data_IF_641833223580
#
_entry.id   IF_641833223580
#
_cell.length_a   1.000
_cell.length_b   1.000
_cell.length_c   1.000
_cell.angle_alpha   90.00
_cell.angle_beta   90.00
_cell.angle_gamma   90.00
#
_symmetry.space_group_name_H-M   'P 1'
#
loop_
_entity.id
_entity.type
_entity.pdbx_description
1 polymer ?
#
# COMPACT_ATOMS: atom_id res chain seq x y z
N UNK A 1 -35.00 -34.21 -24.37
CA UNK A 1 -35.31 -33.62 -26.04
C UNK A 1 -34.13 -32.81 -26.49
N UNK A 2 -33.45 -33.27 -27.37
CA UNK A 2 -32.14 -32.92 -28.14
C UNK A 2 -32.72 -31.71 -28.69
N UNK A 3 -31.71 -30.20 -29.10
CA UNK A 3 -31.16 -30.32 -30.49
C UNK A 3 -29.86 -29.68 -30.64
N UNK A 4 -28.83 -29.79 -31.21
CA UNK A 4 -27.43 -29.41 -31.31
C UNK A 4 -27.81 -28.78 -32.62
N UNK A 5 -27.04 -27.46 -32.97
CA UNK A 5 -26.96 -27.03 -34.04
C UNK A 5 -25.00 -26.73 -34.11
N UNK A 6 -24.36 -27.62 -35.05
CA UNK A 6 -23.25 -27.63 -35.47
C UNK A 6 -22.51 -26.71 -36.53
N UNK A 7 -22.12 -25.12 -36.45
CA UNK A 7 -21.67 -25.12 -37.89
C UNK A 7 -20.33 -24.76 -38.10
N UNK A 8 -19.69 -25.86 -38.99
CA UNK A 8 -18.38 -26.05 -39.77
C UNK A 8 -18.11 -24.99 -40.77
N UNK A 9 -17.21 -24.25 -40.89
CA UNK A 9 -16.82 -23.72 -42.29
C UNK A 9 -15.25 -24.14 -42.40
N UNK A 10 -15.33 -24.79 -43.92
CA UNK A 10 -14.29 -25.03 -44.72
C UNK A 10 -13.48 -24.29 -45.49
N UNK A 11 -12.35 -24.35 -45.33
CA UNK A 11 -11.27 -23.22 -46.21
C UNK A 11 -11.08 -23.47 -47.60
N UNK A 12 -11.33 -22.39 -48.04
CA UNK A 12 -11.02 -22.19 -49.51
C UNK A 12 -9.81 -22.40 -50.05
N UNK A 13 -9.22 -23.01 -50.98
CA UNK A 13 -8.28 -23.07 -51.71
C UNK A 13 -8.05 -22.21 -52.96
N UNK A 14 -7.21 -21.33 -53.36
CA UNK A 14 -7.12 -20.75 -54.31
C UNK A 14 -5.78 -21.00 -55.13
N UNK A 15 -5.45 -21.82 -56.39
CA UNK A 15 -4.55 -21.97 -57.05
C UNK A 15 -4.63 -21.19 -58.46
N UNK A 16 -3.63 -20.80 -58.63
CA UNK A 16 -3.07 -20.17 -60.28
C UNK A 16 -1.48 -20.43 -60.11
N UNK A 17 -1.45 -21.44 -61.25
CA UNK A 17 -0.32 -21.65 -62.14
C UNK A 17 -0.41 -20.69 -63.14
N UNK A 18 0.64 -20.06 -63.24
CA UNK A 18 1.26 -19.47 -65.04
C UNK A 18 2.45 -20.11 -64.86
N UNK A 19 2.59 -20.60 -66.37
CA UNK A 19 3.76 -21.11 -66.96
C UNK A 19 4.86 -20.11 -67.64
N UNK A 20 6.21 -20.37 -67.33
CA UNK A 20 6.80 -20.34 -68.16
C UNK A 20 7.34 -18.97 -69.45
N UNK A 21 7.80 -18.63 -70.05
CA UNK A 21 8.92 -18.89 -71.40
C UNK A 21 10.45 -18.39 -70.83
N UNK A 22 10.79 -18.73 -71.73
CA UNK A 22 12.85 -18.60 -71.86
C UNK A 22 12.91 -17.90 -72.53
N UNK A 23 14.22 -17.22 -72.37
CA UNK A 23 15.39 -16.35 -73.27
C UNK A 23 16.06 -15.87 -72.90
N UNK A 24 17.11 -16.22 -72.88
CA UNK A 24 18.43 -15.14 -73.44
C UNK A 24 19.57 -14.94 -72.79
N UNK A 25 20.49 -15.75 -72.72
CA UNK A 25 22.62 -15.38 -72.21
C UNK A 25 22.63 -14.12 -72.26
N UNK A 26 23.34 -14.02 -71.17
CA UNK A 26 24.63 -13.21 -71.24
C UNK A 26 25.15 -12.67 -69.74
N UNK A 27 26.63 -13.39 -69.68
CA UNK A 27 27.59 -12.56 -69.12
C UNK A 27 27.80 -12.38 -67.53
N UNK A 28 28.61 -13.05 -66.89
CA UNK A 28 29.06 -12.86 -65.41
C UNK A 28 29.68 -11.29 -65.17
N UNK A 29 29.12 -10.43 -64.49
CA UNK A 29 29.88 -9.77 -63.04
C UNK A 29 29.68 -10.28 -61.79
N UNK A 30 30.53 -10.54 -61.09
CA UNK A 30 30.64 -10.89 -59.79
C UNK A 30 30.72 -9.71 -59.01
N UNK A 31 29.82 -9.61 -58.67
CA UNK A 31 29.51 -8.54 -57.26
C UNK A 31 29.71 -9.12 -55.97
N UNK A 32 30.61 -9.14 -55.03
CA UNK A 32 30.72 -9.91 -54.16
C UNK A 32 29.76 -8.60 -52.89
N UNK A 33 28.62 -9.07 -52.61
CA UNK A 33 28.09 -8.63 -51.51
C UNK A 33 28.62 -8.74 -50.20
N UNK A 34 29.53 -7.94 -49.75
CA UNK A 34 29.88 -8.04 -48.07
C UNK A 34 28.66 -7.71 -47.54
N UNK A 35 28.20 -8.61 -46.68
CA UNK A 35 26.82 -8.18 -46.13
C UNK A 35 27.54 -8.10 -44.70
N UNK A 36 27.56 -6.67 -44.14
CA UNK A 36 27.97 -6.41 -42.68
C UNK A 36 26.22 -6.39 -41.28
N UNK A 37 26.67 -7.45 -41.21
CA UNK A 37 25.57 -7.66 -40.20
C UNK A 37 25.97 -6.78 -39.39
N UNK A 38 25.09 -5.70 -39.03
CA UNK A 38 25.16 -4.49 -37.82
C UNK A 38 24.47 -5.45 -36.59
N UNK A 39 25.03 -5.61 -36.03
CA UNK A 39 24.19 -6.30 -34.97
C UNK A 39 24.03 -4.83 -34.45
N UNK A 40 22.78 -4.68 -33.95
CA UNK A 40 22.39 -3.39 -33.16
C UNK A 40 22.28 -4.18 -31.75
N UNK A 41 22.91 -3.59 -30.95
CA UNK A 41 23.37 -4.26 -29.55
C UNK A 41 22.09 -3.13 -28.95
N UNK A 42 21.23 -3.14 -28.91
CA UNK A 42 19.85 -2.26 -27.82
C UNK A 42 20.68 -2.51 -26.58
N UNK A 43 21.31 -1.63 -26.15
CA UNK A 43 21.14 -1.52 -25.05
C UNK A 43 19.79 -0.82 -24.14
N UNK A 44 19.23 -1.96 -23.57
CA UNK A 44 18.35 -1.62 -22.92
C UNK A 44 18.59 -1.00 -21.33
N UNK A 45 18.51 0.44 -21.47
CA UNK A 45 18.48 1.27 -20.32
C UNK A 45 17.24 0.72 -19.25
N UNK A 46 17.59 -0.22 -18.51
CA UNK A 46 16.67 -0.58 -17.66
C UNK A 46 16.54 0.63 -16.76
N UNK A 47 15.90 1.80 -16.80
CA UNK A 47 15.39 2.88 -16.28
C UNK A 47 15.47 2.16 -14.64
N UNK A 48 16.29 2.08 -13.67
CA UNK A 48 16.22 1.96 -12.11
C UNK A 48 15.10 3.14 -11.41
N UNK A 49 13.76 3.19 -11.97
CA UNK A 49 12.96 3.99 -10.78
C UNK A 49 13.41 3.84 -9.55
N UNK A 50 14.02 4.69 -9.29
CA UNK A 50 14.21 5.64 -7.90
C UNK A 50 13.05 5.12 -6.89
N UNK A 51 12.97 3.82 -6.00
CA UNK A 51 12.30 3.73 -4.98
C UNK A 51 11.67 4.58 -4.25
N UNK A 52 10.73 5.56 -4.54
CA UNK A 52 10.11 6.69 -3.71
C UNK A 52 9.70 6.59 -2.48
N UNK A 53 10.10 7.40 -1.25
CA UNK A 53 9.94 7.17 -0.22
C UNK A 53 9.25 8.38 0.30
N UNK A 54 8.46 8.11 1.25
CA UNK A 54 7.06 8.44 2.07
C UNK A 54 7.66 9.86 2.57
N UNK A 55 7.17 11.03 3.01
CA UNK A 55 7.76 12.21 3.50
C UNK A 55 8.02 11.97 4.47
N UNK A 56 9.28 12.18 5.14
CA UNK A 56 10.12 12.44 6.68
C UNK A 56 9.20 13.17 7.98
N UNK A 57 8.43 12.98 8.04
CA UNK A 57 8.48 13.89 9.77
C UNK A 57 8.72 12.94 10.88
N UNK A 58 9.82 12.90 11.52
CA UNK A 58 10.07 12.50 13.04
C UNK A 58 9.39 13.26 14.18
N UNK A 59 8.09 12.76 13.82
CA UNK A 59 7.52 13.16 15.48
C UNK A 59 6.42 11.63 15.48
N UNK A 60 6.11 12.01 16.93
CA UNK A 60 4.50 10.79 17.10
C UNK A 60 3.92 10.78 16.18
N UNK A 61 3.42 9.28 15.82
CA UNK A 61 2.74 9.15 14.88
C UNK A 61 2.93 9.74 13.47
N UNK A 62 4.01 10.14 12.87
CA UNK A 62 5.27 10.02 12.06
C UNK A 62 6.56 9.11 11.01
N UNK A 63 7.34 9.71 10.57
CA UNK A 63 7.91 8.69 9.77
C UNK A 63 9.33 9.13 10.00
N UNK A 64 10.44 8.80 10.65
CA UNK A 64 11.79 8.91 10.39
C UNK A 64 12.32 7.79 9.42
N UNK A 65 13.29 8.39 8.50
CA UNK A 65 13.70 7.86 7.35
C UNK A 65 15.84 7.92 7.72
N UNK A 66 16.21 6.57 7.86
CA UNK A 66 17.39 6.70 8.01
C UNK A 66 18.27 5.84 7.35
N UNK A 67 19.57 6.72 6.53
CA UNK A 67 20.55 6.36 5.79
C UNK A 67 21.34 5.20 6.43
N UNK A 68 21.67 3.93 5.63
CA UNK A 68 22.00 3.20 6.32
C UNK A 68 23.34 2.69 5.65
N UNK A 69 24.37 2.38 6.59
CA UNK A 69 26.12 2.17 5.89
C UNK A 69 26.64 0.92 6.68
N UNK A 70 27.47 -0.31 5.92
CA UNK A 70 27.29 -0.08 4.53
C UNK A 70 26.40 -0.22 3.63
N UNK A 71 26.64 0.02 2.62
CA UNK A 71 25.86 0.36 1.81
C UNK A 71 25.95 -0.94 0.68
N UNK A 72 25.39 -2.09 1.42
CA UNK A 72 26.46 -3.32 1.15
C UNK A 72 25.40 -4.70 0.46
N UNK A 73 25.38 -5.79 -0.11
CA UNK A 73 23.89 -6.42 -0.39
C UNK A 73 24.29 -7.59 0.62
N UNK A 74 23.23 -8.21 0.82
CA UNK A 74 22.43 -7.92 1.08
C UNK A 74 21.77 -6.85 1.93
N UNK A 75 20.26 -6.67 2.23
CA UNK A 75 19.99 -5.50 3.07
C UNK A 75 20.24 -5.72 4.40
N UNK A 76 20.53 -5.03 5.24
CA UNK A 76 20.45 -5.05 6.78
C UNK A 76 18.71 -5.66 6.86
N UNK A 77 19.23 -6.34 8.40
CA UNK A 77 18.06 -6.95 9.33
C UNK A 77 17.98 -5.38 9.92
N UNK A 78 16.88 -4.79 9.99
CA UNK A 78 16.83 -3.39 10.85
C UNK A 78 15.48 -3.77 12.18
N UNK A 79 15.69 -3.06 13.32
CA UNK A 79 14.58 -3.02 14.52
C UNK A 79 14.79 -1.51 15.18
N UNK A 80 13.20 -1.22 15.49
CA UNK A 80 13.46 -0.54 16.49
C UNK A 80 12.42 -0.41 16.79
N UNK A 81 12.64 -0.71 18.87
CA UNK A 81 11.40 -0.94 19.55
C UNK A 81 10.80 -2.68 19.85
N UNK A 82 11.74 -2.89 19.78
CA UNK A 82 11.47 -4.51 19.05
C UNK A 82 10.72 -5.08 18.01
N UNK A 83 10.56 -4.45 17.25
CA UNK A 83 9.68 -4.68 16.14
C UNK A 83 10.77 -4.37 14.52
N UNK A 84 10.66 -5.20 13.73
CA UNK A 84 11.07 -5.11 12.06
C UNK A 84 11.00 -3.85 11.73
N UNK A 85 11.64 -3.36 11.04
CA UNK A 85 11.66 -2.11 10.28
C UNK A 85 12.19 -2.44 8.33
N UNK A 86 11.09 -1.49 7.90
CA UNK A 86 11.37 -2.03 6.76
C UNK A 86 12.65 -0.99 5.90
N UNK A 87 13.12 -1.85 5.09
CA UNK A 87 13.96 -1.45 4.81
C UNK A 87 14.41 -0.92 2.88
N UNK A 88 14.22 -0.39 2.22
CA UNK A 88 14.20 -0.09 0.73
C UNK A 88 15.77 0.66 0.31
N UNK A 89 16.43 0.20 -0.81
CA UNK A 89 16.96 0.69 -1.55
C UNK A 89 16.28 2.39 -2.02
N UNK A 90 17.11 3.54 -1.97
CA UNK A 90 16.81 4.81 -2.42
C UNK A 90 18.42 5.62 -2.88
N UNK A 91 18.19 6.14 -4.25
CA UNK A 91 19.53 6.44 -4.46
C UNK A 91 20.82 5.59 -4.34
N UNK A 92 20.33 4.83 -4.88
CA UNK A 92 21.64 3.54 -4.84
C UNK A 92 21.80 3.00 -2.66
N UNK A 93 21.39 3.80 -1.85
CA UNK A 93 21.63 3.29 -0.46
C UNK A 93 20.57 2.65 -0.12
N UNK A 94 20.43 1.71 1.49
CA UNK A 94 19.89 1.67 1.65
C UNK A 94 19.19 2.50 3.13
N UNK A 95 17.78 2.49 3.03
CA UNK A 95 17.55 3.38 4.09
C UNK A 95 16.12 2.53 4.82
N UNK A 96 16.54 2.62 5.95
CA UNK A 96 15.48 2.38 7.10
C UNK A 96 13.98 3.57 6.77
N UNK A 97 13.09 2.74 6.80
CA UNK A 97 11.68 3.83 6.85
C UNK A 97 10.79 3.38 8.10
N UNK A 98 11.10 4.27 9.27
CA UNK A 98 10.71 3.79 10.39
C UNK A 98 9.42 4.30 10.95
N UNK A 99 8.21 4.21 11.33
CA UNK A 99 7.00 4.17 11.58
C UNK A 99 7.64 4.18 13.39
N UNK A 100 6.55 6.09 13.66
CA UNK A 100 7.01 6.11 15.28
C UNK A 100 5.61 6.09 15.81
N UNK A 101 5.25 5.44 16.89
CA UNK A 101 3.82 5.28 17.11
C UNK A 101 3.48 6.08 17.90
N UNK A 102 1.86 6.57 18.18
CA UNK A 102 1.87 8.17 18.47
C UNK A 102 2.01 7.79 20.34
N UNK A 103 2.51 6.99 20.65
CA UNK A 103 2.47 7.35 22.40
C UNK A 103 4.12 7.32 22.38
N UNK A 104 5.12 7.22 21.52
CA UNK A 104 6.29 7.67 21.34
C UNK A 104 6.60 8.85 22.14
N UNK A 105 7.22 9.18 22.78
CA UNK A 105 8.06 10.43 23.57
C UNK A 105 8.75 10.85 22.73
N UNK A 106 8.55 12.26 22.83
CA UNK A 106 9.92 13.10 22.07
C UNK A 106 11.00 13.10 23.02
N UNK A 107 12.20 13.19 21.92
CA UNK A 107 13.74 12.95 22.40
C UNK A 107 14.41 11.90 21.38
N UNK A 108 15.56 11.60 22.40
CA UNK A 108 16.64 11.09 20.95
C UNK A 108 16.36 9.47 21.26
N UNK A 109 16.25 8.87 20.14
CA UNK A 109 16.00 7.42 19.75
C UNK A 109 16.65 6.66 19.37
N UNK A 110 16.83 5.49 18.88
CA UNK A 110 17.82 4.54 18.51
C UNK A 110 17.48 3.83 17.43
N UNK A 111 18.00 3.53 16.07
CA UNK A 111 17.16 2.09 15.32
C UNK A 111 18.44 0.87 15.28
N UNK A 112 18.50 -0.19 15.51
CA UNK A 112 19.44 -0.98 15.33
C UNK A 112 19.74 -1.65 14.16
N UNK A 113 20.41 -2.02 13.66
CA UNK A 113 20.75 -2.51 12.18
C UNK A 113 22.06 -3.44 12.36
N UNK A 114 21.37 -4.71 12.08
CA UNK A 114 22.45 -5.74 11.42
C UNK A 114 22.92 -6.72 10.36
N UNK A 115 23.75 -6.14 9.96
CA UNK A 115 24.43 -7.03 8.90
C UNK A 115 24.61 -8.02 8.44
N UNK A 116 24.75 -8.91 7.05
CA UNK A 116 24.93 -10.12 6.54
C UNK A 116 26.00 -10.83 7.40
N UNK A 117 26.95 -10.00 8.00
CA UNK A 117 28.04 -11.18 9.15
C UNK A 117 27.67 -10.61 10.50
N UNK A 118 26.85 -10.72 10.74
CA UNK A 118 26.09 -10.13 12.07
C UNK A 118 26.65 -9.52 13.07
N UNK A 119 27.22 -8.16 12.40
CA UNK A 119 27.61 -6.84 12.84
C UNK A 119 26.71 -6.03 13.42
N UNK A 120 26.71 -5.61 14.71
CA UNK A 120 25.48 -4.43 14.80
C UNK A 120 25.63 -3.30 14.92
N UNK A 121 25.10 -2.23 14.41
CA UNK A 121 25.06 -0.58 14.22
C UNK A 121 24.39 -0.07 14.87
N UNK A 122 24.14 0.88 15.91
CA UNK A 122 23.24 1.73 16.25
C UNK A 122 23.19 2.95 15.18
N UNK A 123 21.86 3.43 14.86
CA UNK A 123 21.62 4.77 14.22
C UNK A 123 20.70 6.22 15.01
N UNK A 124 21.57 6.59 16.10
CA UNK A 124 20.68 7.72 16.82
C UNK A 124 20.02 8.32 16.14
N UNK A 125 18.71 9.02 16.37
CA UNK A 125 17.88 10.42 15.98
C UNK A 125 17.77 11.06 16.66
N UNK A 126 16.44 11.98 16.30
CA UNK A 126 15.91 12.54 17.46
C UNK A 126 14.14 12.81 16.88
N UNK A 127 13.36 12.82 17.62
CA UNK A 127 11.49 12.70 17.37
C UNK A 127 11.64 14.06 18.27
N UNK A 128 11.10 14.73 17.15
CA UNK A 128 10.55 16.47 17.37
C UNK A 128 8.86 15.92 18.23
N UNK A 129 8.81 17.14 19.42
CA UNK A 129 7.75 17.29 20.09
C UNK A 129 6.17 17.37 18.76
N UNK A 130 5.31 17.24 19.00
CA UNK A 130 4.08 17.88 18.05
C UNK A 130 2.78 17.41 18.83
N UNK A 131 1.93 18.66 19.06
CA UNK A 131 0.85 18.61 19.65
C UNK A 131 -0.43 18.15 18.74
N UNK A 132 -1.70 17.45 18.86
CA UNK A 132 -2.58 17.06 18.01
C UNK A 132 -3.78 17.89 18.68
N UNK A 133 -4.18 18.12 17.83
CA UNK A 133 -5.96 19.11 18.48
C UNK A 133 -7.09 17.68 18.81
N UNK A 134 -7.22 18.85 19.47
CA UNK A 134 -8.81 18.19 20.50
C UNK A 134 -10.25 17.95 19.53
N UNK A 135 -10.84 16.43 19.32
CA UNK A 135 -12.18 16.55 18.42
C UNK A 135 -13.29 15.85 19.66
N UNK A 136 -14.40 17.04 19.95
CA UNK A 136 -15.64 16.34 20.80
C UNK A 136 -16.23 15.78 19.60
N UNK A 137 -16.78 14.64 19.46
CA UNK A 137 -17.83 14.19 18.74
C UNK A 137 -18.85 13.83 19.44
N UNK A 138 -20.50 14.02 19.53
CA UNK A 138 -21.51 13.56 19.90
C UNK A 138 -22.16 12.26 19.20
N UNK A 139 -22.62 11.42 19.77
CA UNK A 139 -22.71 9.79 19.06
C UNK A 139 -24.42 9.91 19.81
N UNK A 140 -25.39 9.73 18.98
CA UNK A 140 -26.47 9.21 19.27
C UNK A 140 -27.25 8.06 20.18
N UNK A 141 -26.08 6.92 19.00
CA UNK A 141 -26.05 5.53 20.18
C UNK A 141 -25.46 5.57 20.82
N UNK A 142 -25.84 5.59 22.11
CA UNK A 142 -24.99 5.21 23.26
C UNK A 142 -24.28 4.27 23.40
N UNK A 143 -24.62 2.68 22.61
CA UNK A 143 -24.10 1.49 22.86
C UNK A 143 -22.38 1.59 22.16
N UNK A 144 -22.69 2.92 20.92
CA UNK A 144 -21.10 2.53 20.56
C UNK A 144 -20.09 3.35 21.44
N UNK A 145 -20.63 3.74 23.02
CA UNK A 145 -20.09 4.65 23.41
C UNK A 145 -19.75 3.89 24.79
N UNK A 146 -20.55 3.42 25.34
CA UNK A 146 -21.20 2.66 26.38
C UNK A 146 -21.00 1.09 26.11
N UNK A 147 -20.30 0.50 25.51
CA UNK A 147 -21.04 -1.04 24.78
C UNK A 147 -21.20 -1.73 25.60
N UNK A 148 -22.09 -2.55 25.68
CA UNK A 148 -22.84 -3.86 26.82
C UNK A 148 -21.51 -4.93 26.92
N UNK A 149 -21.56 -5.73 28.13
CA UNK A 149 -20.25 -7.23 28.46
C UNK A 149 -20.40 -8.26 26.99
N UNK A 150 -21.77 -8.15 26.47
CA UNK A 150 -21.31 -8.88 25.32
C UNK A 150 -20.66 -8.35 23.90
N UNK A 151 -20.51 -7.11 23.66
CA UNK A 151 -20.41 -5.93 23.21
C UNK A 151 -18.63 -5.79 23.38
N UNK A 152 -18.53 -6.02 24.68
CA UNK A 152 -16.99 -5.76 24.98
C UNK A 152 -16.29 -7.22 25.22
N UNK A 153 -16.95 -8.43 24.99
CA UNK A 153 -16.52 -9.64 24.35
C UNK A 153 -16.05 -10.11 23.01
N UNK A 154 -16.84 -9.49 22.17
CA UNK A 154 -17.25 -9.28 20.50
C UNK A 154 -15.79 -8.55 20.57
N UNK A 155 -15.74 -7.25 20.86
CA UNK A 155 -14.78 -6.01 20.72
C UNK A 155 -12.82 -6.75 21.24
N UNK A 156 -12.91 -7.31 21.87
CA UNK A 156 -11.72 -7.99 23.14
C UNK A 156 -11.57 -9.25 21.38
N UNK A 157 -12.50 -9.72 21.25
CA UNK A 157 -12.04 -10.67 20.20
C UNK A 157 -11.39 -9.99 18.93
N UNK A 158 -12.20 -8.92 18.16
CA UNK A 158 -12.19 -8.56 17.15
C UNK A 158 -10.85 -7.33 17.06
N UNK A 159 -10.60 -6.98 18.51
CA UNK A 159 -9.12 -6.16 18.26
C UNK A 159 -7.92 -7.17 18.37
N UNK A 160 -8.02 -8.66 19.13
CA UNK A 160 -7.11 -9.50 18.18
C UNK A 160 -6.83 -10.18 17.18
N UNK A 161 -7.83 -9.92 16.01
CA UNK A 161 -7.67 -10.21 14.91
C UNK A 161 -6.99 -8.82 14.26
N UNK A 162 -7.24 -8.05 14.26
CA UNK A 162 -7.20 -6.23 14.31
C UNK A 162 -5.75 -6.18 14.32
N UNK A 163 -5.32 -6.34 15.51
CA UNK A 163 -4.19 -6.62 16.07
C UNK A 163 -2.71 -7.41 15.26
N UNK A 164 -3.30 -8.88 14.93
CA UNK A 164 -2.82 -9.52 13.85
C UNK A 164 -2.59 -9.04 12.78
N UNK A 165 -3.53 -8.61 12.04
CA UNK A 165 -3.30 -8.31 10.53
C UNK A 165 -2.35 -6.61 10.42
N UNK A 166 -2.10 -5.96 11.74
CA UNK A 166 -1.15 -4.79 11.73
C UNK A 166 0.09 -5.32 11.65
N UNK A 167 0.09 -6.38 12.36
CA UNK A 167 1.86 -7.20 13.02
C UNK A 167 1.98 -8.07 11.55
N UNK A 168 1.10 -8.08 10.48
CA UNK A 168 1.58 -8.51 9.16
C UNK A 168 2.59 -8.21 8.87
N UNK A 169 4.02 -9.03 8.23
CA UNK A 169 5.31 -8.91 7.56
C UNK A 169 5.37 -9.80 6.70
N UNK A 170 5.68 -9.25 5.42
CA UNK A 170 6.35 -10.26 4.22
C UNK A 170 7.40 -9.13 3.90
N UNK A 171 8.20 -10.26 2.72
CA UNK A 171 9.36 -9.84 2.73
C UNK A 171 9.21 -8.91 0.91
N UNK A 172 8.09 -8.80 0.65
CA UNK A 172 7.93 -8.45 -0.07
C UNK A 172 8.08 -7.34 -0.42
N UNK A 173 9.33 -6.31 -1.21
CA UNK A 173 9.65 -4.81 -1.80
C UNK A 173 8.70 -4.38 -2.56
N UNK A 174 8.22 -3.20 -2.13
CA UNK A 174 7.50 -2.61 -3.10
C UNK A 174 8.62 -1.53 -3.90
N UNK A 175 8.08 -1.11 -5.21
CA UNK A 175 8.92 -0.63 -6.29
C UNK A 175 8.87 1.07 -5.84
N UNK A 176 7.37 1.28 -4.89
CA UNK A 176 7.55 2.73 -4.31
C UNK A 176 6.78 2.63 -3.15
N UNK A 177 6.66 3.81 -2.16
CA UNK A 177 5.55 3.67 -1.00
C UNK A 177 4.85 4.82 -1.80
N UNK A 178 4.43 5.98 -2.62
CA UNK A 178 3.58 6.40 -2.92
C UNK A 178 2.48 6.01 -3.50
N UNK A 179 1.19 6.16 -2.31
CA UNK A 179 0.35 6.04 -2.38
C UNK A 179 -0.33 6.88 -3.25
N UNK A 180 -2.00 5.70 -4.00
CA UNK A 180 -3.06 7.00 -4.15
C UNK A 180 -3.64 7.04 -3.04
N UNK A 181 -4.96 8.08 -3.29
CA UNK A 181 -5.54 8.42 -2.73
C UNK A 181 -6.87 7.77 -2.67
N UNK A 182 -7.17 7.04 -1.78
CA UNK A 182 -8.04 5.30 -2.01
C UNK A 182 -9.43 5.92 -2.45
N UNK A 183 -9.95 6.99 -1.75
CA UNK A 183 -11.06 7.89 -2.51
C UNK A 183 -11.20 8.96 -2.93
N UNK A 184 -12.07 10.12 -3.69
CA UNK A 184 -12.15 10.87 -4.33
C UNK A 184 -12.59 11.81 -3.09
N UNK A 185 -12.48 12.49 -2.27
CA UNK A 185 -12.78 13.23 -1.48
C UNK A 185 -12.41 14.18 -0.27
N UNK A 186 -12.92 14.82 0.33
CA UNK A 186 -12.43 16.24 1.48
C UNK A 186 -11.85 15.40 2.47
N UNK A 187 -10.80 15.33 3.09
CA UNK A 187 -10.21 15.04 4.01
C UNK A 187 -10.88 16.07 5.21
N UNK A 188 -11.98 15.17 6.13
CA UNK A 188 -12.68 15.41 7.61
C UNK A 188 -12.41 15.75 8.37
N UNK A 189 -11.82 14.43 8.74
CA UNK A 189 -10.79 14.29 10.01
C UNK A 189 -9.54 13.78 9.73
N UNK A 190 -8.35 14.76 10.42
CA UNK A 190 -6.68 14.32 9.87
C UNK A 190 -6.31 13.36 10.90
N UNK A 191 -5.35 12.45 10.98
CA UNK A 191 -4.66 11.78 11.80
C UNK A 191 -4.05 12.17 13.00
N UNK A 192 -4.61 11.94 14.45
CA UNK A 192 -3.90 11.95 15.61
C UNK A 192 -4.88 12.92 16.30
N UNK A 193 -5.71 13.32 15.89
CA UNK A 193 -7.08 13.92 16.90
C UNK A 193 -7.27 12.98 18.15
N UNK A 194 -7.02 14.02 19.01
CA UNK A 194 -7.61 13.18 20.18
C UNK A 194 -8.71 13.20 20.73
N UNK A 195 -9.46 11.94 20.87
CA UNK A 195 -10.96 12.26 20.68
C UNK A 195 -11.40 12.15 21.55
N UNK A 196 -12.99 12.70 22.42
CA UNK A 196 -13.70 12.48 23.05
C UNK A 196 -14.93 12.65 22.52
N UNK A 197 -15.83 11.36 23.03
CA UNK A 197 -16.99 11.01 22.72
C UNK A 197 -18.06 11.29 23.71
N UNK A 198 -19.14 11.90 23.37
CA UNK A 198 -19.91 12.37 24.61
C UNK A 198 -19.00 12.79 26.04
N UNK A 199 -18.16 13.25 26.01
CA UNK A 199 -17.14 13.88 26.82
C UNK A 199 -16.25 13.15 27.60
N UNK A 200 -16.51 11.88 26.75
CA UNK A 200 -15.44 10.37 27.47
C UNK A 200 -14.41 10.25 26.57
N UNK A 201 -13.09 10.49 26.98
CA UNK A 201 -11.83 10.21 26.45
C UNK A 201 -11.44 9.29 25.71
N UNK A 202 -11.22 9.35 24.30
CA UNK A 202 -11.12 7.79 23.65
C UNK A 202 -9.27 7.68 23.05
N UNK A 203 -9.35 6.72 22.30
CA UNK A 203 -8.19 6.64 21.16
C UNK A 203 -8.17 7.35 20.34
N UNK A 204 -6.74 8.09 20.32
CA UNK A 204 -6.49 9.05 19.13
C UNK A 204 -6.99 8.35 17.74
N UNK A 205 -7.50 9.44 16.84
CA UNK A 205 -7.36 9.35 15.44
C UNK A 205 -6.51 8.43 14.69
N UNK A 206 -6.27 7.55 14.27
CA UNK A 206 -5.54 6.44 13.92
C UNK A 206 -5.24 6.16 12.17
N UNK A 207 -6.20 6.85 11.46
CA UNK A 207 -6.18 7.09 10.38
C UNK A 207 -6.74 8.49 9.72
N UNK A 208 -7.01 8.70 8.59
CA UNK A 208 -7.59 10.08 8.32
C UNK A 208 -9.49 9.32 7.65
N UNK A 209 -10.26 10.35 8.10
CA UNK A 209 -11.66 10.43 7.49
C UNK A 209 -11.55 10.90 6.26
N UNK A 210 -12.62 10.39 5.24
CA UNK A 210 -12.14 10.88 3.88
C UNK A 210 -13.62 11.07 3.42
N UNK A 211 -14.09 12.02 3.62
CA UNK A 211 -15.76 12.32 3.38
C UNK A 211 -16.14 11.85 1.84
N UNK A 212 -17.05 11.03 1.61
CA UNK A 212 -17.62 10.81 0.58
C UNK A 212 -18.90 10.27 0.19
N UNK A 213 -19.71 10.02 -0.65
CA UNK A 213 -21.15 9.80 -0.79
C UNK A 213 -20.99 7.88 -0.61
N UNK A 214 -21.95 7.12 -0.15
CA UNK A 214 -22.64 6.19 -0.02
C UNK A 214 -22.31 5.39 -1.51
N UNK A 215 -21.18 4.20 -1.94
CA UNK A 215 -21.22 3.57 -3.19
C UNK A 215 -20.21 4.44 -4.15
N UNK A 216 -19.55 5.31 -2.91
CA UNK A 216 -18.17 5.45 -4.06
C UNK A 216 -17.16 4.84 -3.88
N UNK A 217 -16.91 4.48 -4.75
CA UNK A 217 -15.22 3.26 -4.76
C UNK A 217 -14.67 3.83 -3.88
N UNK A 218 -14.06 2.59 -3.55
CA UNK A 218 -12.48 2.57 -2.87
C UNK A 218 -11.31 1.81 -3.81
N UNK A 219 -10.53 2.58 -3.64
CA UNK A 219 -9.53 2.34 -4.66
C UNK A 219 -8.09 1.06 -3.74
N UNK A 220 -7.48 0.16 -4.09
CA UNK A 220 -6.13 0.45 -3.60
C UNK A 220 -4.76 1.02 -3.52
N UNK A 221 -4.65 1.66 -2.25
CA UNK A 221 -3.60 3.18 -2.44
C UNK A 221 -2.37 2.09 -3.60
N UNK A 222 -1.62 1.14 -2.54
CA UNK A 222 -0.45 0.34 -3.03
C UNK A 222 -1.62 -1.11 -3.88
N UNK A 223 0.09 -1.45 -4.23
CA UNK A 223 -0.39 -2.70 -4.65
C UNK A 223 -0.10 -3.88 -3.39
N UNK A 224 -0.76 -4.92 -3.54
CA UNK A 224 -0.84 -5.94 -1.96
C UNK A 224 -1.55 -7.44 -2.11
N UNK A 225 -1.73 -7.40 -1.02
CA UNK A 225 -2.43 -8.57 -0.87
C UNK A 225 -3.49 -8.40 0.46
N UNK A 226 -4.95 -8.99 0.17
CA UNK A 226 -6.12 -9.02 1.12
C UNK A 226 -5.40 -9.90 2.33
N UNK A 227 -5.17 -9.12 3.50
CA UNK A 227 -4.78 -10.49 4.30
C UNK A 227 -5.82 -10.51 5.49
N UNK A 228 -6.97 -9.50 5.36
CA UNK A 228 -8.38 -10.03 5.92
C UNK A 228 -9.22 -8.77 5.27
N UNK A 229 -10.61 -9.20 5.88
CA UNK A 229 -11.90 -8.64 5.64
C UNK A 229 -12.77 -9.27 7.03
N UNK A 230 -13.68 -8.33 7.19
CA UNK A 230 -15.06 -8.41 8.02
C UNK A 230 -15.54 -7.67 8.70
N UNK A 231 -16.50 -7.58 9.57
CA UNK A 231 -17.54 -6.36 9.80
C UNK A 231 -17.16 -6.72 11.53
N UNK A 232 -16.63 -5.80 11.83
CA UNK A 232 -16.26 -5.17 13.49
C UNK A 232 -17.50 -4.19 14.04
N UNK A 233 -17.37 -4.21 15.09
CA UNK A 233 -18.15 -3.86 16.04
C UNK A 233 -17.99 -2.36 16.13
N UNK A 234 -17.11 -1.49 16.14
CA UNK A 234 -16.51 0.01 15.57
C UNK A 234 -15.90 0.11 14.33
N UNK A 235 -15.41 -0.52 13.57
CA UNK A 235 -15.01 -0.31 12.29
C UNK A 235 -16.18 -0.66 10.88
N UNK A 236 -16.72 -1.52 11.10
CA UNK A 236 -17.66 -2.11 10.45
C UNK A 236 -17.08 -2.87 9.39
N UNK A 237 -17.89 -2.80 7.95
CA UNK A 237 -17.04 -3.68 6.75
C UNK A 237 -16.01 -3.01 6.48
N UNK A 238 -14.69 -3.93 7.05
CA UNK A 238 -13.13 -3.50 6.49
C UNK A 238 -12.60 -4.69 6.22
N UNK A 239 -11.63 -3.70 5.36
CA UNK A 239 -10.60 -4.91 4.44
C UNK A 239 -9.05 -4.20 4.72
N UNK A 240 -8.37 -5.27 5.19
CA UNK A 240 -6.41 -5.08 5.18
C UNK A 240 -5.76 -5.51 4.24
N UNK A 241 -4.92 -4.47 3.86
CA UNK A 241 -3.76 -5.00 2.48
C UNK A 241 -2.53 -5.10 3.23
N UNK A 242 -2.08 -5.95 3.39
CA UNK A 242 -0.46 -5.89 3.05
C UNK A 242 0.38 -5.09 1.90
N UNK A 243 1.27 -4.75 2.03
CA UNK A 243 1.56 -4.27 1.37
C UNK A 243 3.40 -4.46 1.46
N UNK A 244 3.81 -5.03 2.46
CA UNK A 244 5.26 -5.92 2.51
C UNK A 244 5.69 -5.18 3.23
N UNK A 245 6.88 -5.60 4.03
CA UNK A 245 7.71 -5.26 5.32
C UNK A 245 7.01 -4.37 6.22
N UNK A 246 5.78 -5.10 6.60
CA UNK A 246 5.22 -4.12 7.84
C UNK A 246 4.39 -3.34 7.46
N UNK A 247 4.12 -2.51 6.42
CA UNK A 247 3.43 -1.62 5.55
C UNK A 247 1.96 -2.30 5.80
N UNK A 248 0.51 -2.03 6.45
CA UNK A 248 0.04 -2.46 6.27
C UNK A 248 -1.17 -1.38 6.03
N UNK A 249 -2.24 -1.14 5.00
CA UNK A 249 -3.71 -0.09 4.98
C UNK A 249 -4.81 -0.92 5.01
N UNK A 250 -5.27 -0.13 6.38
CA UNK A 250 -7.10 -0.78 6.56
C UNK A 250 -7.72 0.05 6.38
N UNK A 251 -8.83 -0.10 5.60
CA UNK A 251 -10.18 0.71 5.50
C UNK A 251 -11.64 0.20 6.20
N UNK A 252 -11.89 1.52 6.72
CA UNK A 252 -13.44 1.46 7.66
C UNK A 252 -14.35 1.65 7.05
N UNK A 253 -15.90 1.03 7.86
CA UNK A 253 -16.79 1.78 7.42
C UNK A 253 -17.50 1.19 5.82
N UNK A 254 -17.31 0.67 4.90
CA UNK A 254 -17.31 0.13 4.28
C UNK A 254 -18.89 -0.33 4.02
N UNK A 255 -19.53 0.37 2.76
CA UNK A 255 -21.03 -0.62 2.63
C UNK A 255 -20.79 -1.29 1.86
N UNK A 256 -20.01 -2.12 1.07
CA UNK A 256 -19.63 -2.83 0.19
C UNK A 256 -18.37 -3.41 0.29
N UNK A 257 -17.28 -5.04 0.57
CA UNK A 257 -16.47 -5.25 0.15
C UNK A 257 -16.37 -5.80 -1.44
N UNK A 258 -15.31 -6.01 -1.98
CA UNK A 258 -15.52 -6.03 -3.24
C UNK A 258 -14.25 -7.11 -3.60
N UNK A 259 -13.23 -7.19 -2.73
CA UNK A 259 -11.94 -8.23 -2.50
C UNK A 259 -12.05 -9.54 -1.56
N UNK A 260 -11.32 -10.92 -1.66
CA UNK A 260 -11.39 -11.72 -0.70
C UNK A 260 -10.06 -11.63 -0.13
N UNK A 261 -10.33 -12.34 1.37
CA UNK A 261 -9.02 -12.96 2.02
C UNK A 261 -8.21 -13.46 0.97
N UNK A 262 -6.88 -13.08 1.06
CA UNK A 262 -6.05 -13.99 -0.15
C UNK A 262 -5.79 -13.42 -1.33
N UNK A 263 -7.16 -12.35 -1.68
CA UNK A 263 -6.58 -11.78 -3.19
C UNK A 263 -5.39 -10.92 -3.08
N UNK A 264 -4.68 -10.64 -4.74
CA UNK A 264 -3.60 -9.62 -5.12
C UNK A 264 -4.60 -8.94 -5.38
N UNK A 265 -4.01 -7.49 -5.04
CA UNK A 265 -4.78 -6.54 -5.77
C UNK A 265 -3.52 -5.04 -5.92
N UNK A 266 -3.97 -4.80 -7.13
CA UNK A 266 -2.91 -3.93 -7.78
C UNK A 266 -3.23 -2.13 -7.44
N UNK A 267 -2.46 -1.49 -7.44
CA UNK A 267 -2.71 -0.04 -7.50
C UNK A 267 -3.75 0.58 -7.75
N UNK A 268 -4.72 1.22 -7.65
CA UNK A 268 -5.74 1.72 -7.98
C UNK A 268 -6.80 0.80 -8.41
N UNK A 269 -6.83 -0.77 -7.96
CA UNK A 269 -7.63 -1.73 -7.85
C UNK A 269 -9.15 -1.62 -6.82
N UNK A 270 -10.57 -1.46 -7.37
CA UNK A 270 -11.23 -1.75 -6.24
C UNK A 270 -11.20 -2.18 -5.36
N UNK A 271 -11.29 -2.23 -4.14
CA UNK A 271 -11.19 -2.79 -3.45
C UNK A 271 -12.48 -2.80 -2.12
N UNK A 272 -13.63 -1.62 -2.78
CA UNK A 272 -14.90 -1.43 -1.87
C UNK A 272 -15.29 -0.44 -2.32
N UNK A 273 -16.84 -0.22 -1.26
CA UNK A 273 -17.20 1.09 -1.09
C UNK A 273 -17.96 2.01 -0.28
N UNK A 274 -17.37 2.93 -0.27
CA UNK A 274 -17.97 3.82 1.16
C UNK A 274 -19.07 3.57 1.60
N UNK A 275 -19.30 3.53 2.74
CA UNK A 275 -20.57 2.93 3.60
C UNK A 275 -21.14 3.96 4.70
N UNK A 276 -21.72 3.40 5.76
CA UNK A 276 -21.68 4.24 7.33
C UNK A 276 -21.69 2.83 8.19
N UNK A 277 -21.28 1.52 7.66
CA UNK A 277 -21.10 0.58 8.94
C UNK A 277 -20.34 1.01 9.85
N UNK A 278 -20.65 0.04 11.56
CA UNK A 278 -19.67 0.26 12.24
C UNK A 278 -20.17 1.61 13.68
N UNK A 279 -19.47 2.56 13.71
CA UNK A 279 -19.11 3.56 14.47
C UNK A 279 -18.86 4.82 14.07
N UNK A 280 -20.14 5.35 13.27
CA UNK A 280 -19.85 6.78 12.49
C UNK A 280 -20.83 7.66 12.90
N UNK A 281 -20.70 9.20 11.84
CA UNK A 281 -22.01 9.56 12.40
C UNK A 281 -22.19 10.61 11.11
N UNK A 282 -21.59 10.02 9.89
CA UNK A 282 -21.69 10.27 8.30
C UNK A 282 -21.39 9.65 8.01
N UNK A 283 -21.14 9.50 5.88
CA UNK A 283 -21.14 8.41 5.24
C UNK A 283 -19.47 9.43 4.62
N UNK A 284 -18.11 8.05 5.57
CA UNK A 284 -17.01 8.52 4.87
C UNK A 284 -16.00 7.30 4.63
N UNK A 285 -15.07 7.60 4.21
CA UNK A 285 -14.30 5.68 4.30
C UNK A 285 -12.99 6.55 5.98
N UNK A 286 -12.57 5.74 6.55
CA UNK A 286 -11.69 5.93 7.12
C UNK A 286 -10.70 5.00 6.84
N UNK A 287 -9.49 5.57 6.39
CA UNK A 287 -8.10 5.05 5.96
C UNK A 287 -6.98 4.99 7.21
N UNK A 288 -6.57 4.17 7.61
CA UNK A 288 -5.46 3.80 8.59
C UNK A 288 -4.23 3.35 7.89
N UNK A 289 -3.04 3.88 7.53
CA UNK A 289 -1.56 2.77 7.27
C UNK A 289 -0.88 3.00 8.75
N UNK A 290 -0.23 1.24 8.43
CA UNK A 290 0.74 1.14 10.02
C UNK A 290 1.77 0.67 9.13
N UNK A 291 2.84 1.28 9.74
CA UNK A 291 4.05 0.62 9.53
C UNK A 291 4.97 0.33 10.43
N UNK A 292 5.30 -1.03 10.65
CA UNK A 292 6.24 -1.88 12.02
C UNK A 292 5.33 -1.82 13.14
N UNK A 293 4.20 -1.98 12.59
CA UNK A 293 2.99 -2.04 13.33
C UNK A 293 2.55 -0.78 14.42
N UNK A 294 3.25 0.51 13.94
CA UNK A 294 3.06 1.59 14.49
C UNK A 294 1.82 2.67 13.37
N UNK A 295 0.46 3.17 13.92
CA UNK A 295 0.04 3.46 13.22
C UNK A 295 0.55 5.18 13.03
N UNK A 296 0.46 5.40 11.46
CA UNK A 296 1.36 6.76 11.32
C UNK A 296 0.46 7.55 10.41
N UNK A 297 0.39 8.44 10.02
CA UNK A 297 -0.14 9.66 9.38
C UNK A 297 0.06 9.30 7.81
N UNK A 298 -1.00 9.29 7.43
CA UNK A 298 -1.31 8.78 5.97
C UNK A 298 -1.12 9.79 4.88
N UNK A 299 -1.11 10.94 4.90
CA UNK A 299 -0.79 11.96 4.28
C UNK A 299 0.87 11.81 4.24
N UNK A 300 1.50 11.76 4.60
CA UNK A 300 2.99 10.93 4.27
C UNK A 300 3.08 10.19 3.48
N UNK A 301 2.29 9.49 3.19
CA UNK A 301 2.37 8.26 1.49
C UNK A 301 1.65 8.98 0.61
N UNK A 302 1.16 10.12 1.07
CA UNK A 302 0.53 11.19 -0.27
C UNK A 302 1.42 11.43 -1.37
N UNK A 303 1.62 12.36 -2.47
CA UNK A 303 2.05 13.37 -3.28
C UNK A 303 2.04 14.67 -2.78
N UNK A 304 3.21 14.89 -3.26
CA UNK A 304 2.65 16.73 -2.22
C UNK A 304 1.60 17.28 -3.39
N UNK A 305 1.16 17.68 -2.64
CA UNK A 305 -0.48 18.73 -3.46
C UNK A 305 0.98 20.06 -4.33
N UNK A 306 0.82 19.72 -5.41
CA UNK A 306 0.96 21.03 -5.95
C UNK A 306 0.65 22.12 -5.68
N UNK A 307 0.62 23.09 -5.26
CA UNK A 307 -0.38 23.94 -5.25
C UNK A 307 -0.10 25.36 -6.41
N UNK A 308 -0.55 24.87 -7.32
CA UNK A 308 -0.92 25.81 -8.74
C UNK A 308 -2.17 26.70 -8.26
#
# INVERSE_FOLDING_TARGET
>A
MAIWIVWLKKPVKISRSVRCARSGFHRAHSARYIFVTGICLMLTVSSAHAQELPHASPVPGGIAILPLVPDTEPAPVVHFAGQRIMVMRHDGRWQAVVGLPLTLAPGPQTVTARDSEGKTRDYPFAVQSKEYAVQRLTLKDKRMVEPTAEDLARITREQSIIQQAFAAWTEEALPSLRCLLPVHGSVSSVFGLRRFFNNEPRQPHSGIDIAASVGTPIVAPLAGSVIQTGEYFFNGKTVFLDHGQGLVSMFNHLSRVAVERGARVSQGQKIGEVGMSGRVTGPHLHWTVSLNNSRVDPVLFLPEKNNH
#
